data_IF_570082187593
#
_entry.id   IF_570082187593
#
_cell.length_a   1.000
_cell.length_b   1.000
_cell.length_c   1.000
_cell.angle_alpha   90.00
_cell.angle_beta   90.00
_cell.angle_gamma   90.00
#
_symmetry.space_group_name_H-M   'P 1'
#
loop_
_entity.id
_entity.type
_entity.pdbx_description
1 polymer ?
#
# COMPACT_ATOMS: atom_id res chain seq x y z
N UNK A 1 -33.92 -14.62 -60.39
CA UNK A 1 -34.08 -15.20 -58.73
C UNK A 1 -32.83 -15.94 -58.20
N UNK A 2 -32.42 -15.12 -56.86
CA UNK A 2 -32.54 -14.00 -56.17
C UNK A 2 -31.02 -14.13 -55.54
N UNK A 3 -29.67 -13.22 -55.82
CA UNK A 3 -28.86 -13.11 -54.53
C UNK A 3 -29.09 -12.28 -53.11
N UNK A 4 -29.43 -12.68 -51.78
CA UNK A 4 -29.59 -12.05 -51.10
C UNK A 4 -29.15 -12.84 -49.90
N UNK A 5 -28.14 -13.67 -49.22
CA UNK A 5 -27.70 -13.56 -48.21
C UNK A 5 -25.86 -13.87 -47.71
N UNK A 6 -25.75 -12.69 -48.00
CA UNK A 6 -24.21 -12.36 -47.06
C UNK A 6 -23.97 -10.48 -46.62
N UNK A 7 -24.87 -10.48 -45.86
CA UNK A 7 -24.51 -8.79 -44.98
C UNK A 7 -25.38 -9.54 -43.44
N UNK A 8 -25.22 -9.79 -42.41
CA UNK A 8 -25.50 -9.88 -41.19
C UNK A 8 -24.32 -10.64 -40.19
N UNK A 9 -22.73 -10.47 -40.39
CA UNK A 9 -22.33 -10.79 -39.09
C UNK A 9 -20.98 -9.93 -39.85
N UNK A 10 -20.98 -8.88 -39.67
CA UNK A 10 -19.79 -8.00 -39.39
C UNK A 10 -20.20 -6.40 -38.80
N UNK A 11 -21.35 -6.63 -37.81
CA UNK A 11 -21.51 -5.50 -36.60
C UNK A 11 -21.62 -5.75 -35.41
N UNK A 12 -21.06 -6.78 -35.04
CA UNK A 12 -20.87 -7.31 -33.59
C UNK A 12 -19.85 -6.73 -33.21
N UNK A 13 -18.23 -6.72 -33.80
CA UNK A 13 -17.24 -6.82 -33.36
C UNK A 13 -16.50 -5.26 -33.62
N UNK A 14 -17.41 -4.11 -34.07
CA UNK A 14 -16.80 -3.15 -34.13
C UNK A 14 -17.29 -1.92 -32.87
N UNK A 15 -17.82 -2.62 -31.97
CA UNK A 15 -18.88 -1.82 -30.51
C UNK A 15 -18.33 -1.80 -29.67
N UNK A 16 -17.23 -2.12 -29.52
CA UNK A 16 -16.07 -2.36 -28.48
C UNK A 16 -14.55 -2.04 -28.41
N UNK A 17 -14.90 -1.06 -29.28
CA UNK A 17 -13.65 -0.24 -29.34
C UNK A 17 -13.96 1.22 -29.26
N UNK A 18 -15.02 1.93 -29.10
CA UNK A 18 -15.26 3.42 -29.10
C UNK A 18 -15.78 3.36 -27.53
N UNK A 19 -15.68 2.78 -26.30
CA UNK A 19 -16.17 3.08 -24.80
C UNK A 19 -15.08 4.43 -24.85
N UNK A 20 -15.59 5.24 -24.50
CA UNK A 20 -14.90 6.26 -23.98
C UNK A 20 -14.48 6.00 -22.46
N UNK A 21 -12.69 6.03 -22.69
CA UNK A 21 -11.99 5.64 -21.20
C UNK A 21 -13.24 6.39 -20.44
N UNK A 22 -13.09 5.66 -19.08
CA UNK A 22 -14.10 5.89 -17.90
C UNK A 22 -12.92 6.55 -17.44
N UNK A 23 -13.23 8.05 -17.65
CA UNK A 23 -11.82 8.74 -16.67
C UNK A 23 -12.17 7.78 -15.05
N UNK A 24 -11.29 7.37 -14.20
CA UNK A 24 -11.42 6.47 -13.38
C UNK A 24 -12.87 6.84 -12.06
N UNK A 25 -13.52 6.80 -12.24
CA UNK A 25 -14.85 6.90 -11.10
C UNK A 25 -14.26 6.50 -9.78
N UNK A 26 -14.06 6.97 -9.22
CA UNK A 26 -13.57 6.65 -7.54
C UNK A 26 -13.24 5.33 -7.85
N UNK A 27 -12.79 4.25 -7.47
CA UNK A 27 -13.33 2.72 -7.49
C UNK A 27 -13.50 3.01 -5.69
N UNK A 28 -14.97 2.98 -5.42
CA UNK A 28 -15.14 2.67 -4.39
C UNK A 28 -14.70 1.11 -4.32
N UNK A 29 -14.59 0.64 -3.02
CA UNK A 29 -13.76 -0.31 -2.83
C UNK A 29 -14.99 -0.80 -1.76
N UNK A 30 -15.43 -2.00 -2.00
CA UNK A 30 -17.10 -2.35 -1.01
C UNK A 30 -16.49 -3.30 -0.29
N UNK A 31 -14.74 -3.67 0.21
CA UNK A 31 -14.45 -4.56 1.19
C UNK A 31 -13.65 -3.97 1.99
N UNK A 32 -13.49 -4.46 3.44
CA UNK A 32 -12.87 -3.63 4.10
C UNK A 32 -11.62 -3.73 4.27
N UNK A 33 -11.19 -2.43 4.07
CA UNK A 33 -9.54 -2.53 4.36
C UNK A 33 -9.22 -1.42 5.84
N UNK A 34 -8.08 -2.39 6.16
CA UNK A 34 -7.10 -1.80 7.76
C UNK A 34 -5.99 -1.88 7.24
N UNK A 35 -5.38 -0.60 8.05
CA UNK A 35 -4.06 -0.61 8.48
C UNK A 35 -3.30 -0.63 9.98
N UNK A 36 -2.67 -0.53 10.42
CA UNK A 36 -2.00 -1.04 11.58
C UNK A 36 -0.42 -1.07 11.79
N UNK A 37 -0.23 -0.19 12.54
CA UNK A 37 1.46 -0.53 12.99
C UNK A 37 1.63 -1.97 13.81
N UNK A 38 2.98 -2.20 13.19
CA UNK A 38 3.26 -3.66 14.37
C UNK A 38 3.25 -3.68 15.63
N UNK A 39 4.08 -2.78 16.18
CA UNK A 39 3.77 -2.36 17.60
C UNK A 39 3.14 -1.21 18.02
N UNK A 40 2.84 -1.24 19.33
CA UNK A 40 1.83 -0.23 19.51
C UNK A 40 2.49 1.37 20.36
N UNK A 41 4.13 0.77 20.13
CA UNK A 41 5.11 2.07 20.59
C UNK A 41 6.58 2.08 19.94
N UNK A 42 6.60 3.55 19.82
CA UNK A 42 8.16 3.19 18.98
C UNK A 42 8.77 4.57 19.46
N UNK A 43 10.20 4.56 19.79
CA UNK A 43 11.59 5.14 20.19
C UNK A 43 12.45 5.88 19.11
N UNK A 44 13.20 6.59 19.59
CA UNK A 44 14.03 7.60 18.43
C UNK A 44 15.20 6.21 17.72
N UNK A 45 14.61 6.50 16.27
CA UNK A 45 15.76 5.75 15.68
C UNK A 45 14.72 4.49 15.56
N UNK A 46 13.86 3.62 16.31
CA UNK A 46 12.65 2.55 15.50
C UNK A 46 12.48 2.83 14.25
N UNK A 47 12.47 1.60 13.55
CA UNK A 47 11.75 1.64 12.37
C UNK A 47 10.12 0.96 12.75
N UNK A 48 9.16 2.07 12.12
CA UNK A 48 7.79 1.87 12.76
C UNK A 48 7.41 1.47 11.30
N UNK A 49 6.72 0.40 11.80
CA UNK A 49 6.51 -1.15 10.68
C UNK A 49 5.16 -0.50 10.44
N UNK A 50 4.47 -0.68 9.15
CA UNK A 50 3.02 -0.78 9.28
C UNK A 50 2.34 -2.25 8.17
N UNK A 51 1.54 -2.55 8.63
CA UNK A 51 0.29 -3.30 7.56
C UNK A 51 -0.74 -2.68 6.84
N UNK A 52 -0.92 -2.88 6.29
CA UNK A 52 -2.30 -2.72 5.12
C UNK A 52 -2.42 -4.04 4.26
N UNK A 53 -4.09 -4.05 5.28
CA UNK A 53 -4.92 -5.77 3.99
C UNK A 53 -6.05 -5.23 3.38
N UNK A 54 -5.62 -4.94 1.69
CA UNK A 54 -6.62 -4.47 1.41
C UNK A 54 -6.89 -5.29 -0.28
N UNK A 55 -7.54 -6.05 -0.51
CA UNK A 55 -7.67 -7.00 -1.85
C UNK A 55 -7.46 -5.90 -2.91
N UNK A 56 -8.22 -5.04 -3.04
CA UNK A 56 -8.17 -4.05 -4.25
C UNK A 56 -6.75 -3.25 -4.36
N UNK A 57 -5.48 -4.15 -3.52
CA UNK A 57 -4.23 -3.37 -3.67
C UNK A 57 -3.63 -4.76 -4.65
N UNK A 58 -4.60 -6.07 -4.94
CA UNK A 58 -3.88 -7.26 -5.43
C UNK A 58 -5.32 -7.21 -6.45
N UNK A 59 -5.49 -6.50 -7.56
CA UNK A 59 -5.76 -6.84 -8.96
C UNK A 59 -5.82 -7.65 -9.68
N UNK A 60 -6.51 -8.76 -9.78
CA UNK A 60 -6.33 -9.72 -11.08
C UNK A 60 -5.30 -9.26 -12.31
N UNK A 61 -4.68 -10.36 -12.52
CA UNK A 61 -4.30 -9.90 -13.79
C UNK A 61 -4.73 -11.12 -14.64
N UNK A 62 -5.16 -10.70 -16.20
CA UNK A 62 -6.12 -11.36 -16.94
C UNK A 62 -4.96 -11.99 -18.30
N UNK A 63 -5.01 -13.45 -18.63
CA UNK A 63 -4.14 -13.55 -19.93
C UNK A 63 -5.23 -14.31 -20.73
N UNK A 64 -4.56 -14.18 -21.88
CA UNK A 64 -5.37 -15.79 -22.83
C UNK A 64 -4.40 -16.75 -22.92
N UNK A 65 -4.95 -17.86 -22.63
CA UNK A 65 -4.59 -19.24 -23.30
C UNK A 65 -5.17 -19.74 -25.07
N UNK A 66 -4.21 -20.12 -25.83
CA UNK A 66 -5.04 -20.54 -26.89
C UNK A 66 -4.11 -21.82 -27.17
N UNK A 67 -4.41 -23.10 -27.81
CA UNK A 67 -4.04 -24.11 -28.67
C UNK A 67 -4.86 -24.51 -29.75
N UNK A 68 -4.76 -23.91 -31.04
CA UNK A 68 -4.71 -23.58 -32.40
C UNK A 68 -4.76 -25.27 -32.67
N UNK A 69 -6.02 -26.02 -33.59
CA UNK A 69 -5.64 -26.63 -34.62
C UNK A 69 -4.60 -28.09 -33.53
N UNK A 70 -5.29 -28.73 -32.80
CA UNK A 70 -4.98 -29.66 -31.43
C UNK A 70 -4.61 -31.04 -32.75
N UNK A 71 -3.82 -31.67 -32.72
CA UNK A 71 -3.21 -33.02 -33.68
C UNK A 71 -3.93 -33.74 -33.11
N UNK A 72 -4.18 -34.34 -32.12
CA UNK A 72 -5.27 -35.25 -31.33
C UNK A 72 -6.32 -34.94 -30.55
N UNK A 73 -7.08 -36.06 -29.88
CA UNK A 73 -8.22 -35.32 -29.04
C UNK A 73 -7.29 -35.49 -27.93
N UNK A 74 -7.77 -34.36 -26.82
CA UNK A 74 -7.43 -34.42 -25.47
C UNK A 74 -8.61 -34.92 -24.79
N UNK A 75 -8.42 -36.12 -23.47
CA UNK A 75 -9.66 -36.82 -22.78
C UNK A 75 -10.19 -35.76 -21.60
N UNK A 76 -11.20 -36.07 -21.62
CA UNK A 76 -12.19 -34.97 -20.39
C UNK A 76 -11.10 -35.13 -18.92
N UNK A 77 -10.69 -34.73 -18.40
CA UNK A 77 -10.26 -34.75 -16.82
C UNK A 77 -8.66 -34.65 -17.15
N UNK A 78 -8.24 -34.47 -18.68
CA UNK A 78 -6.84 -34.19 -18.75
C UNK A 78 -6.76 -33.13 -18.45
N UNK A 79 -5.43 -32.67 -18.15
CA UNK A 79 -4.28 -31.66 -17.47
C UNK A 79 -3.80 -30.50 -18.75
N UNK A 80 -4.97 -29.19 -18.80
CA UNK A 80 -3.92 -28.51 -19.88
C UNK A 80 -3.35 -27.20 -19.32
N UNK A 81 -1.70 -26.88 -19.34
CA UNK A 81 -1.02 -26.56 -18.91
C UNK A 81 -0.65 -25.07 -19.10
N UNK A 82 -0.94 -24.08 -18.55
CA UNK A 82 -1.19 -22.67 -18.70
C UNK A 82 0.22 -22.40 -19.48
N UNK A 83 1.47 -23.08 -18.14
CA UNK A 83 2.75 -22.62 -18.43
C UNK A 83 3.80 -23.36 -19.65
N UNK A 84 3.05 -24.33 -19.69
CA UNK A 84 4.24 -25.04 -21.07
C UNK A 84 3.52 -25.18 -22.29
N UNK A 85 2.03 -25.28 -22.09
CA UNK A 85 1.46 -25.39 -23.65
C UNK A 85 0.88 -27.16 -23.05
N UNK A 86 1.37 -27.67 -22.41
CA UNK A 86 1.19 -29.20 -22.76
C UNK A 86 -0.81 -29.78 -22.71
N UNK A 87 -1.05 -30.41 -23.19
CA UNK A 87 -0.79 -31.54 -23.55
C UNK A 87 0.12 -31.12 -25.16
N UNK A 88 -0.15 -30.14 -25.64
CA UNK A 88 0.13 -29.74 -27.03
C UNK A 88 0.68 -28.61 -27.30
N UNK A 89 2.12 -28.43 -26.50
CA UNK A 89 2.76 -26.64 -26.41
C UNK A 89 3.38 -26.31 -27.74
N UNK A 90 3.37 -27.19 -29.18
CA UNK A 90 3.63 -27.00 -30.32
C UNK A 90 2.21 -25.89 -31.23
N UNK A 91 1.32 -25.75 -30.43
CA UNK A 91 0.07 -25.42 -30.62
C UNK A 91 -0.45 -24.09 -30.38
N UNK A 92 0.24 -24.20 -28.66
CA UNK A 92 0.02 -23.22 -27.73
C UNK A 92 0.86 -21.92 -28.12
N UNK A 93 -0.29 -20.89 -27.38
CA UNK A 93 0.71 -19.67 -27.50
C UNK A 93 -0.22 -18.48 -26.38
N UNK A 94 0.75 -17.55 -25.26
CA UNK A 94 -0.25 -16.75 -24.59
C UNK A 94 -0.69 -15.21 -25.46
N UNK A 95 -1.62 -14.65 -24.75
CA UNK A 95 -1.93 -12.98 -25.50
C UNK A 95 -0.64 -12.28 -24.93
N UNK A 96 -0.47 -11.65 -26.27
CA UNK A 96 0.89 -10.49 -25.99
C UNK A 96 1.00 -10.09 -24.90
N UNK A 97 2.22 -9.30 -24.27
CA UNK A 97 2.24 -8.86 -23.01
C UNK A 97 1.37 -9.21 -21.47
N UNK A 98 1.38 -10.99 -21.90
CA UNK A 98 0.74 -11.68 -21.00
C UNK A 98 1.91 -11.42 -19.77
N UNK A 99 1.44 -11.25 -18.63
CA UNK A 99 2.53 -11.10 -17.06
C UNK A 99 2.31 -12.33 -16.46
N UNK A 100 2.13 -13.43 -16.81
CA UNK A 100 1.81 -14.66 -16.38
C UNK A 100 3.64 -15.84 -16.39
N UNK A 101 3.89 -15.85 -15.24
CA UNK A 101 5.12 -16.48 -15.14
C UNK A 101 5.14 -18.02 -15.60
N UNK A 102 5.64 -18.41 -16.77
CA UNK A 102 5.51 -19.96 -17.26
C UNK A 102 6.86 -20.53 -16.73
N UNK A 103 7.95 -20.06 -16.03
CA UNK A 103 8.83 -20.74 -15.58
C UNK A 103 8.72 -21.26 -14.52
N UNK A 104 7.79 -19.89 -13.39
CA UNK A 104 7.49 -20.53 -12.20
C UNK A 104 6.08 -20.14 -11.54
N UNK A 105 5.02 -20.73 -12.35
CA UNK A 105 3.86 -20.44 -12.32
C UNK A 105 3.23 -20.01 -10.63
N UNK A 106 4.20 -20.90 -9.73
CA UNK A 106 3.37 -20.53 -8.00
C UNK A 106 3.84 -18.76 -7.37
N UNK A 107 4.81 -18.37 -8.45
CA UNK A 107 5.19 -16.96 -8.51
C UNK A 107 4.18 -16.10 -8.90
N UNK A 108 2.93 -16.29 -9.79
CA UNK A 108 1.64 -15.97 -10.67
C UNK A 108 0.80 -16.62 -10.36
N UNK A 109 0.37 -17.07 -8.64
CA UNK A 109 -0.94 -17.97 -8.86
C UNK A 109 -2.17 -18.08 -9.52
N UNK A 110 -2.72 -18.89 -10.02
CA UNK A 110 -3.60 -19.19 -10.73
C UNK A 110 -5.24 -18.46 -9.85
N UNK A 111 -5.80 -17.20 -9.96
CA UNK A 111 -7.19 -16.82 -9.72
C UNK A 111 -8.37 -16.89 -10.13
N UNK A 112 -9.64 -18.43 -9.69
CA UNK A 112 -10.39 -18.49 -10.39
C UNK A 112 -11.32 -17.66 -11.17
N UNK A 113 -11.66 -16.83 -11.93
CA UNK A 113 -12.93 -15.99 -11.96
C UNK A 113 -14.29 -16.88 -11.38
N UNK A 114 -14.81 -15.99 -11.32
CA UNK A 114 -16.55 -17.07 -11.38
C UNK A 114 -17.35 -17.30 -12.56
N UNK A 115 -17.59 -19.00 -12.48
CA UNK A 115 -17.78 -19.32 -13.48
C UNK A 115 -16.54 -19.56 -14.37
N UNK A 116 -15.28 -19.77 -14.51
CA UNK A 116 -14.12 -19.72 -15.30
C UNK A 116 -14.88 -21.09 -16.51
N UNK A 117 -14.08 -20.40 -17.65
CA UNK A 117 -14.75 -21.55 -19.04
C UNK A 117 -13.42 -21.55 -19.93
N UNK A 118 -13.56 -22.67 -20.59
CA UNK A 118 -12.34 -22.64 -21.67
C UNK A 118 -13.74 -22.33 -22.97
N UNK A 119 -13.39 -21.91 -24.28
CA UNK A 119 -14.44 -21.87 -25.07
C UNK A 119 -13.62 -22.98 -26.30
N UNK A 120 -14.31 -23.72 -26.68
CA UNK A 120 -13.33 -24.67 -27.67
C UNK A 120 -14.53 -24.63 -29.06
N UNK A 121 -13.87 -23.76 -30.38
CA UNK A 121 -14.64 -23.59 -31.63
C UNK A 121 -15.76 -22.74 -31.15
N UNK A 122 -15.87 -21.53 -30.31
CA UNK A 122 -16.98 -21.25 -29.95
C UNK A 122 -17.76 -21.34 -29.09
N UNK A 123 -18.12 -22.68 -28.54
CA UNK A 123 -18.78 -23.29 -27.51
C UNK A 123 -17.71 -22.81 -26.02
N UNK A 124 -18.91 -22.65 -25.11
CA UNK A 124 -18.01 -22.18 -24.22
C UNK A 124 -18.21 -24.14 -22.86
N UNK A 125 -17.22 -24.14 -22.07
CA UNK A 125 -17.45 -25.34 -21.11
C UNK A 125 -17.13 -25.21 -20.05
N UNK A 126 -16.97 -25.34 -18.86
CA UNK A 126 -16.50 -25.04 -17.86
C UNK A 126 -15.22 -25.99 -17.36
N UNK A 127 -14.09 -25.09 -16.75
CA UNK A 127 -13.31 -25.18 -16.15
C UNK A 127 -13.55 -26.50 -14.75
N UNK A 128 -13.01 -27.40 -14.59
CA UNK A 128 -13.85 -28.68 -13.88
C UNK A 128 -12.72 -28.42 -12.84
N UNK A 129 -11.41 -28.14 -12.84
CA UNK A 129 -10.41 -28.05 -11.82
C UNK A 129 -9.24 -27.38 -12.18
N UNK A 130 -8.26 -26.96 -11.53
CA UNK A 130 -7.37 -25.86 -11.37
C UNK A 130 -6.50 -26.33 -10.43
N UNK A 131 -4.99 -26.12 -10.82
CA UNK A 131 -3.85 -26.20 -10.39
C UNK A 131 -2.92 -24.89 -10.27
N UNK A 132 -3.66 -23.71 -9.09
CA UNK A 132 -3.17 -22.96 -8.92
C UNK A 132 -1.47 -22.77 -8.86
N UNK A 133 -1.00 -23.67 -8.47
CA UNK A 133 1.09 -23.61 -8.30
C UNK A 133 1.12 -23.89 -9.70
N UNK A 134 1.05 -24.99 -10.37
CA UNK A 134 1.53 -25.68 -11.69
C UNK A 134 0.77 -24.78 -12.84
N UNK A 135 -0.16 -23.86 -12.55
CA UNK A 135 -0.47 -23.20 -13.97
C UNK A 135 -1.63 -23.92 -14.77
N UNK A 136 -2.32 -24.79 -14.02
CA UNK A 136 -3.30 -26.11 -14.91
C UNK A 136 -4.39 -26.01 -14.81
N UNK A 137 -5.18 -26.29 -15.66
CA UNK A 137 -6.93 -26.36 -15.48
C UNK A 137 -7.19 -27.71 -16.15
N UNK A 138 -8.48 -28.08 -15.25
CA UNK A 138 -8.83 -29.28 -16.45
C UNK A 138 -10.15 -28.96 -17.16
N UNK A 139 -10.21 -29.37 -17.96
CA UNK A 139 -11.77 -29.61 -18.80
C UNK A 139 -12.41 -30.75 -18.68
N UNK A 140 -13.87 -30.48 -18.09
CA UNK A 140 -14.55 -31.13 -18.29
C UNK A 140 -15.38 -32.15 -19.15
N UNK A 141 -15.08 -31.68 -20.58
CA UNK A 141 -15.50 -32.41 -21.74
C UNK A 141 -13.88 -32.98 -22.71
N UNK A 142 -14.25 -34.12 -23.38
CA UNK A 142 -13.10 -34.14 -24.37
C UNK A 142 -13.38 -33.02 -25.55
N UNK A 143 -11.76 -32.60 -25.78
CA UNK A 143 -11.93 -31.78 -26.79
C UNK A 143 -11.37 -32.62 -28.26
N UNK A 144 -11.71 -32.53 -29.24
CA UNK A 144 -11.53 -33.67 -30.31
C UNK A 144 -10.36 -32.63 -31.37
N UNK A 145 -9.91 -33.31 -32.21
CA UNK A 145 -8.58 -32.98 -33.08
C UNK A 145 -9.05 -32.11 -34.05
N UNK A 146 -7.95 -31.11 -34.30
CA UNK A 146 -8.29 -29.88 -35.14
C UNK A 146 -8.97 -28.97 -34.59
N UNK A 147 -9.59 -28.87 -33.38
CA UNK A 147 -10.50 -28.27 -32.29
C UNK A 147 -9.35 -26.89 -32.08
N UNK A 148 -9.80 -25.53 -31.90
CA UNK A 148 -9.13 -24.36 -31.38
C UNK A 148 -9.65 -24.27 -29.49
N UNK A 149 -8.76 -24.45 -28.73
CA UNK A 149 -9.20 -23.82 -27.70
C UNK A 149 -8.65 -22.34 -27.19
N UNK A 150 -9.33 -22.09 -26.18
CA UNK A 150 -9.34 -20.24 -26.05
C UNK A 150 -10.01 -20.58 -24.85
N UNK A 151 -8.67 -19.90 -23.52
CA UNK A 151 -9.14 -19.93 -21.67
C UNK A 151 -8.86 -18.39 -21.65
N UNK A 152 -9.92 -17.31 -21.01
CA UNK A 152 -9.43 -16.17 -20.24
C UNK A 152 -8.94 -16.99 -18.91
N UNK A 153 -8.29 -16.60 -18.69
CA UNK A 153 -7.43 -16.53 -16.92
C UNK A 153 -7.29 -15.24 -16.46
N UNK A 154 -7.36 -15.84 -15.06
CA UNK A 154 -6.91 -14.41 -13.97
C UNK A 154 -5.63 -15.10 -12.77
N UNK A 155 -4.89 -14.35 -12.76
CA UNK A 155 -3.62 -14.95 -11.70
C UNK A 155 -3.21 -13.52 -11.22
N UNK A 156 -2.37 -13.83 -9.84
CA UNK A 156 -1.88 -13.15 -9.43
C UNK A 156 -0.88 -12.30 -9.53
N UNK A 157 -0.37 -11.42 -9.20
CA UNK A 157 0.69 -10.72 -9.33
C UNK A 157 1.80 -9.58 -8.59
N UNK A 158 3.09 -10.22 -8.28
CA UNK A 158 3.66 -9.30 -6.75
C UNK A 158 3.40 -7.72 -6.92
N UNK A 159 2.41 -7.54 -6.06
CA UNK A 159 1.94 -6.37 -6.08
C UNK A 159 3.10 -5.45 -5.03
N UNK A 160 3.83 -4.19 -5.79
CA UNK A 160 4.57 -3.35 -5.32
C UNK A 160 3.95 -1.56 -5.42
N UNK A 161 3.79 -0.62 -4.40
CA UNK A 161 3.33 0.64 -4.56
C UNK A 161 4.49 2.14 -3.84
N UNK A 162 5.53 2.12 -5.01
CA UNK A 162 6.04 3.04 -4.48
C UNK A 162 6.32 4.47 -3.58
N UNK A 163 6.40 4.96 -2.77
CA UNK A 163 6.14 6.59 -1.75
C UNK A 163 5.07 7.43 -3.22
N UNK A 164 5.83 7.77 -4.69
CA UNK A 164 5.47 7.96 -5.39
C UNK A 164 3.59 7.83 -5.45
N UNK A 165 3.30 6.40 -5.58
CA UNK A 165 1.84 6.23 -5.61
C UNK A 165 0.69 6.59 -4.34
N UNK A 166 1.36 7.45 -3.29
CA UNK A 166 0.78 7.93 -2.22
C UNK A 166 -0.49 7.31 -1.32
N UNK A 167 -0.41 5.82 -1.57
CA UNK A 167 -1.15 5.10 -1.06
C UNK A 167 -1.55 5.21 0.39
N UNK A 168 -0.07 4.96 1.02
CA UNK A 168 -0.15 5.51 2.81
C UNK A 168 1.33 6.39 2.94
N UNK A 169 0.42 7.01 4.38
CA UNK A 169 1.40 8.14 4.92
C UNK A 169 1.66 7.77 6.26
N UNK A 170 2.65 8.19 6.90
CA UNK A 170 3.42 7.96 8.34
C UNK A 170 3.68 9.27 8.78
N UNK A 171 2.71 9.98 9.68
CA UNK A 171 3.00 11.24 10.12
C UNK A 171 3.12 11.66 11.85
N UNK A 172 3.40 12.33 12.66
CA UNK A 172 3.12 12.67 13.93
C UNK A 172 2.52 14.24 14.03
N UNK A 173 1.87 14.19 15.37
CA UNK A 173 1.80 16.37 15.58
C UNK A 173 2.36 16.85 14.96
N UNK A 174 4.06 16.75 15.16
CA UNK A 174 5.06 18.15 15.17
C UNK A 174 4.97 17.75 13.54
N UNK A 175 5.27 16.65 12.93
CA UNK A 175 5.82 16.25 11.57
C UNK A 175 3.87 16.59 10.94
N UNK A 176 3.23 16.49 10.57
CA UNK A 176 2.17 16.67 9.91
C UNK A 176 2.24 16.33 8.67
N UNK A 177 3.59 16.26 7.59
CA UNK A 177 3.55 16.01 6.11
C UNK A 177 4.22 14.81 6.19
N UNK A 178 4.78 14.29 7.88
CA UNK A 178 5.29 12.77 7.92
C UNK A 178 6.50 12.41 6.60
N UNK A 179 5.93 11.11 6.24
CA UNK A 179 6.11 10.29 4.71
C UNK A 179 5.37 9.53 4.41
N UNK A 180 5.52 9.92 2.80
CA UNK A 180 4.70 8.76 2.03
C UNK A 180 6.12 7.37 1.67
N UNK A 181 4.91 6.16 2.20
CA UNK A 181 5.77 4.82 2.48
C UNK A 181 5.58 4.15 1.17
N UNK A 182 6.38 3.24 0.59
CA UNK A 182 6.34 2.20 -0.22
C UNK A 182 6.15 1.37 0.32
N UNK A 183 5.10 0.76 0.09
CA UNK A 183 4.47 -0.34 0.52
C UNK A 183 4.74 -1.88 -0.61
N UNK A 184 5.07 -2.86 0.19
CA UNK A 184 4.97 -4.41 -0.92
C UNK A 184 4.31 -5.64 -0.24
N UNK A 185 4.15 -6.67 -1.17
CA UNK A 185 2.63 -7.09 -0.67
C UNK A 185 3.59 -8.52 -0.05
N UNK A 186 3.54 -9.08 1.01
CA UNK A 186 4.11 -10.01 1.67
C UNK A 186 3.68 -11.49 2.43
N UNK A 187 3.81 -12.39 2.86
CA UNK A 187 2.89 -13.76 2.94
C UNK A 187 1.98 -13.30 4.57
N UNK A 188 3.08 -12.90 5.30
CA UNK A 188 2.38 -12.29 7.10
C UNK A 188 2.92 -11.00 7.29
N UNK A 189 2.64 -10.99 8.63
CA UNK A 189 2.91 -9.93 9.45
C UNK A 189 3.92 -10.63 10.19
N UNK A 190 4.56 -11.68 10.24
CA UNK A 190 5.63 -12.12 10.82
C UNK A 190 6.69 -12.95 9.69
N UNK A 191 6.45 -12.75 8.41
CA UNK A 191 7.15 -13.34 7.37
C UNK A 191 7.23 -12.50 6.17
N UNK A 192 7.83 -12.31 6.20
CA UNK A 192 8.00 -10.69 4.75
C UNK A 192 8.91 -11.50 3.56
N UNK A 193 8.48 -12.11 3.14
CA UNK A 193 8.92 -12.97 2.02
C UNK A 193 7.35 -12.70 1.24
N UNK A 194 8.02 -12.32 -0.13
CA UNK A 194 6.97 -12.09 -1.12
C UNK A 194 5.74 -13.14 -1.69
N UNK A 195 4.37 -12.94 -1.35
CA UNK A 195 3.56 -13.46 -1.58
C UNK A 195 2.20 -13.11 -2.63
N UNK A 196 2.18 -12.92 -3.86
CA UNK A 196 1.07 -12.51 -4.50
C UNK A 196 -0.41 -12.72 -4.40
N UNK A 197 -0.40 -13.43 -3.60
CA UNK A 197 -1.96 -13.98 -3.17
C UNK A 197 -2.46 -13.54 -1.80
N UNK A 198 -1.34 -12.95 -0.51
CA UNK A 198 -1.86 -12.13 0.53
C UNK A 198 -2.79 -11.15 0.34
N UNK A 199 -2.34 -10.26 -0.34
CA UNK A 199 -3.20 -9.14 -0.19
C UNK A 199 -3.02 -7.84 1.07
N UNK A 200 -1.44 -8.47 1.76
CA UNK A 200 -1.12 -8.11 3.32
C UNK A 200 0.04 -7.58 2.71
N UNK A 201 0.11 -6.16 2.54
CA UNK A 201 1.01 -5.40 2.22
C UNK A 201 1.99 -4.60 3.29
N UNK A 202 3.34 -4.32 3.33
CA UNK A 202 4.09 -3.76 4.61
C UNK A 202 5.12 -3.04 3.81
N UNK A 203 5.14 -1.78 5.01
CA UNK A 203 5.26 -0.14 4.93
C UNK A 203 6.67 -0.68 5.93
N UNK A 204 7.37 1.00 6.07
CA UNK A 204 7.40 0.89 6.54
C UNK A 204 8.49 2.66 6.97
N UNK A 205 8.91 3.09 8.43
CA UNK A 205 9.67 4.31 8.25
C UNK A 205 10.51 4.79 9.43
N UNK A 206 11.72 5.67 9.64
CA UNK A 206 12.61 5.66 10.47
C UNK A 206 11.34 6.29 11.47
N UNK A 207 11.82 6.35 12.73
CA UNK A 207 11.41 7.54 13.83
C UNK A 207 12.54 7.98 14.11
N UNK A 208 12.38 9.75 14.04
CA UNK A 208 13.26 10.48 14.70
C UNK A 208 12.77 11.59 15.41
N UNK A 209 13.96 12.22 16.23
CA UNK A 209 14.15 12.99 16.98
C UNK A 209 14.29 14.22 16.51
N UNK A 210 15.49 14.52 15.76
CA UNK A 210 15.95 14.98 15.06
C UNK A 210 14.74 16.08 14.00
N UNK A 211 14.94 17.67 14.38
CA UNK A 211 14.04 18.55 13.48
C UNK A 211 14.48 18.63 12.06
N UNK A 212 15.64 18.08 12.10
CA UNK A 212 16.24 17.80 10.15
C UNK A 212 15.06 17.11 9.66
N UNK A 213 14.56 15.87 10.11
CA UNK A 213 13.98 14.89 9.70
C UNK A 213 12.21 15.54 9.15
N UNK A 214 11.85 16.52 8.85
CA UNK A 214 10.50 17.18 8.53
C UNK A 214 10.77 16.96 6.96
N UNK A 215 11.75 16.69 6.47
CA UNK A 215 11.81 17.09 4.60
C UNK A 215 11.40 15.73 4.35
N UNK A 216 10.15 16.01 3.70
CA UNK A 216 9.27 15.48 2.73
C UNK A 216 10.33 14.14 1.87
N UNK A 217 10.32 13.00 2.02
CA UNK A 217 10.87 11.62 1.35
C UNK A 217 12.20 11.42 1.51
N UNK A 218 12.51 12.20 3.28
CA UNK A 218 14.23 11.71 3.80
C UNK A 218 13.55 10.19 4.08
N UNK A 219 13.02 9.50 4.54
CA UNK A 219 12.11 8.54 5.05
C UNK A 219 12.47 8.49 6.21
N UNK A 220 11.93 9.44 7.35
CA UNK A 220 12.05 9.45 8.55
C UNK A 220 10.81 10.30 8.48
N UNK A 221 10.09 10.23 9.68
CA UNK A 221 9.50 11.26 10.80
C UNK A 221 10.05 11.71 11.76
N UNK A 222 9.75 13.02 11.80
CA UNK A 222 9.86 13.95 13.36
C UNK A 222 9.42 13.95 14.16
N UNK A 223 9.73 13.91 15.40
CA UNK A 223 8.88 13.43 16.47
C UNK A 223 9.38 14.13 17.90
N UNK A 224 8.40 14.74 18.73
CA UNK A 224 9.15 14.93 19.72
C UNK A 224 7.88 14.26 21.26
N UNK A 225 8.90 14.43 22.07
CA UNK A 225 8.08 13.92 23.43
C UNK A 225 6.54 14.44 23.55
N UNK A 226 6.00 13.07 24.12
CA UNK A 226 4.62 13.85 23.91
C UNK A 226 4.13 13.41 22.35
N UNK A 227 4.47 13.36 21.62
CA UNK A 227 3.97 13.01 20.03
C UNK A 227 3.05 11.74 20.38
N UNK A 228 2.26 11.58 19.14
CA UNK A 228 1.99 10.04 18.30
C UNK A 228 2.32 10.03 17.15
N UNK A 229 2.77 8.41 16.83
CA UNK A 229 2.42 8.25 15.51
C UNK A 229 1.32 8.02 14.91
N UNK A 230 0.99 8.65 13.57
CA UNK A 230 -0.55 8.14 12.94
C UNK A 230 0.23 7.35 11.46
N UNK A 231 -0.72 6.85 11.22
CA UNK A 231 -0.57 6.11 9.69
C UNK A 231 -1.89 6.31 9.23
N UNK A 232 -1.99 6.60 7.95
CA UNK A 232 -3.34 7.08 6.81
C UNK A 232 -2.76 6.26 6.06
N UNK A 233 -3.97 5.39 5.02
CA UNK A 233 -4.05 4.28 3.87
C UNK A 233 -5.04 5.04 2.95
N UNK A 234 -4.56 5.49 1.93
CA UNK A 234 -5.39 6.17 1.11
C UNK A 234 -5.95 5.14 0.01
N UNK A 235 -6.05 4.04 -0.40
CA UNK A 235 -6.50 3.48 -1.26
C UNK A 235 -5.37 3.34 -2.74
N UNK A 236 -5.81 1.90 -3.69
CA UNK A 236 -4.79 2.41 -4.53
C UNK A 236 -5.05 2.85 -5.86
N UNK A 237 -5.49 4.12 -5.88
CA UNK A 237 -5.48 5.19 -6.16
C UNK A 237 -5.41 6.54 -5.69
N UNK A 238 -4.34 6.11 -4.37
CA UNK A 238 -4.43 7.86 -4.15
C UNK A 238 -5.48 8.38 -3.39
N UNK A 239 -4.98 9.36 -2.37
CA UNK A 239 -6.32 10.44 -2.38
C UNK A 239 -6.37 11.38 -1.14
N UNK A 240 -7.12 12.36 -1.20
CA UNK A 240 -6.86 13.08 0.11
C UNK A 240 -7.65 13.11 1.52
N UNK A 241 -8.65 12.10 1.31
CA UNK A 241 -9.61 11.71 2.41
C UNK A 241 -8.64 9.91 2.82
N UNK A 242 -8.43 9.68 3.58
CA UNK A 242 -8.09 8.29 4.35
C UNK A 242 -9.46 7.53 4.31
N UNK A 243 -8.91 6.22 4.08
CA UNK A 243 -9.98 5.49 4.28
C UNK A 243 -10.22 4.44 5.08
N UNK A 244 -8.74 4.25 5.97
CA UNK A 244 -8.48 3.93 7.32
C UNK A 244 -6.88 4.79 8.01
N UNK A 245 -7.51 5.01 9.28
CA UNK A 245 -5.80 5.50 10.01
C UNK A 245 -5.52 4.58 11.13
N UNK A 246 -4.83 4.84 11.69
CA UNK A 246 -4.56 3.84 12.65
C UNK A 246 -3.18 4.79 13.37
N UNK A 247 -3.03 4.67 14.95
CA UNK A 247 -2.15 5.46 15.87
C UNK A 247 -1.58 4.42 16.91
N UNK A 248 -0.23 4.66 17.07
CA UNK A 248 1.01 4.08 17.55
C UNK A 248 1.55 5.32 18.53
N UNK A 249 1.95 4.85 20.31
CA UNK A 249 2.21 6.02 21.15
C UNK A 249 3.98 5.82 20.83
N UNK A 250 4.52 7.09 21.12
CA UNK A 250 5.76 7.33 21.15
C UNK A 250 6.68 7.07 22.94
N UNK A 251 7.50 6.03 22.82
CA UNK A 251 8.22 5.82 24.15
C UNK A 251 10.03 6.49 24.04
N UNK A 252 9.29 8.09 24.13
CA UNK A 252 10.82 9.00 23.72
C UNK A 252 11.27 9.47 25.73
N UNK A 253 12.65 9.68 25.72
CA UNK A 253 13.08 10.22 26.96
C UNK A 253 12.23 11.95 27.08
N UNK A 254 11.63 12.16 28.07
CA UNK A 254 11.38 13.41 28.90
C UNK A 254 12.45 13.94 28.49
N UNK A 255 12.46 15.68 27.80
CA UNK A 255 13.68 16.47 27.84
C UNK A 255 14.07 16.61 29.37
N UNK A 256 15.13 16.43 29.70
CA UNK A 256 15.71 16.58 30.81
C UNK A 256 15.77 18.33 30.77
N UNK A 257 15.06 18.87 32.02
CA UNK A 257 15.39 20.38 32.18
C UNK A 257 16.65 20.84 32.55
N UNK A 258 16.90 21.69 31.00
CA UNK A 258 18.34 22.11 31.26
C UNK A 258 18.14 22.96 32.63
N UNK A 259 19.12 23.25 33.64
CA UNK A 259 19.06 24.57 34.44
C UNK A 259 19.12 25.68 33.93
N UNK A 260 17.75 26.30 34.25
CA UNK A 260 17.64 27.75 33.94
C UNK A 260 18.91 27.91 34.33
N UNK A 261 20.00 29.13 34.06
CA UNK A 261 21.17 29.42 34.75
C UNK A 261 20.42 30.83 35.68
N UNK A 262 20.43 30.50 37.22
CA UNK A 262 20.44 31.66 37.85
C UNK A 262 21.07 33.20 37.38
N UNK A 263 20.49 33.59 37.58
CA UNK A 263 21.61 35.15 37.45
C UNK A 263 22.37 35.23 38.38
N UNK A 264 23.55 35.00 38.12
CA UNK A 264 24.40 35.57 39.52
C UNK A 264 23.76 36.70 40.00
N UNK A 265 23.98 36.70 41.31
CA UNK A 265 23.76 37.76 42.25
C UNK A 265 24.16 38.35 42.57
N UNK A 266 25.46 39.29 41.25
CA UNK A 266 26.19 40.32 41.57
C UNK A 266 26.06 40.98 42.77
N UNK A 267 27.23 41.35 43.39
CA UNK A 267 27.40 41.77 44.70
C UNK A 267 26.48 43.61 44.92
N UNK A 268 25.90 43.61 43.63
CA UNK A 268 24.90 44.97 43.67
C UNK A 268 23.60 44.81 44.07
N UNK A 269 23.26 43.77 44.42
CA UNK A 269 22.07 44.01 45.42
C UNK A 269 22.08 44.01 46.79
N UNK A 270 23.49 44.09 47.80
CA UNK A 270 23.60 43.75 48.78
C UNK A 270 23.91 46.07 49.06
N UNK A 271 24.20 46.49 47.88
CA UNK A 271 25.09 47.75 48.16
C UNK A 271 23.70 48.99 47.77
N UNK A 272 22.71 48.52 46.83
CA UNK A 272 21.22 49.30 46.77
C UNK A 272 20.68 49.18 48.34
N UNK A 273 20.59 47.77 49.04
CA UNK A 273 19.57 48.07 50.25
C UNK A 273 20.26 48.77 51.35
N UNK A 274 21.74 48.44 51.22
CA UNK A 274 22.33 49.41 52.43
C UNK A 274 22.47 50.72 51.84
N UNK A 275 22.42 51.58 50.77
CA UNK A 275 22.55 52.81 50.53
C UNK A 275 20.71 53.85 50.74
N UNK A 276 20.06 52.58 50.28
CA UNK A 276 19.05 52.99 50.91
C UNK A 276 18.69 53.04 52.30
N UNK A 277 19.06 52.67 53.34
CA UNK A 277 18.47 52.45 54.65
C UNK A 277 19.59 53.59 55.66
N UNK A 278 20.79 53.78 54.52
CA UNK A 278 21.71 55.28 55.26
C UNK A 278 21.15 56.44 54.63
N UNK A 279 20.34 56.89 53.68
CA UNK A 279 19.44 57.59 53.23
C UNK A 279 18.06 58.01 54.34
N UNK A 280 17.77 56.83 54.51
CA UNK A 280 16.65 57.03 55.28
C UNK A 280 16.84 57.29 57.00
N UNK A 281 18.20 56.53 57.39
CA UNK A 281 18.80 56.75 58.68
C UNK A 281 19.24 58.62 58.38
N UNK A 282 19.68 59.49 58.10
CA UNK A 282 20.23 60.40 57.71
C UNK A 282 19.17 61.47 57.58
N UNK A 283 18.17 60.75 57.09
CA UNK A 283 16.82 61.76 56.85
C UNK A 283 16.26 61.98 58.48
N UNK A 284 16.34 60.78 59.31
CA UNK A 284 15.51 61.22 60.52
C UNK A 284 16.25 61.83 61.14
N UNK A 285 17.47 61.77 61.26
CA UNK A 285 18.57 62.44 62.37
C UNK A 285 18.60 64.01 62.04
N UNK A 286 18.34 64.47 61.05
CA UNK A 286 18.41 66.07 60.23
C UNK A 286 17.25 66.80 60.78
N UNK A 287 16.16 65.77 61.08
CA UNK A 287 14.69 66.87 61.69
C UNK A 287 14.98 67.23 62.98
N UNK A 288 15.61 68.40 63.64
CA UNK A 288 15.69 69.28 64.58
C UNK A 288 14.22 70.03 64.63
N UNK A 289 13.61 69.23 66.06
CA UNK A 289 12.33 70.41 66.48
C UNK A 289 12.58 71.76 65.91
N UNK A 290 11.54 72.23 65.57
CA UNK A 290 11.23 73.52 65.52
C UNK A 290 10.89 73.84 66.69
N UNK A 291 11.33 74.58 67.98
CA UNK A 291 10.51 75.08 68.84
C UNK A 291 9.21 75.71 68.86
N UNK A 292 8.49 75.67 69.36
CA UNK A 292 6.94 76.46 69.38
C UNK A 292 7.25 77.98 70.26
N UNK A 293 7.24 78.75 69.67
CA UNK A 293 6.66 80.08 69.69
C UNK A 293 5.49 80.03 69.80
#
# INVERSE_FOLDING_TARGET
MGTKVAALITLAVFYYWLAPVPAQAGHFSILPSDIHFSATSYGDGDTAVVYVSDPDLSPPTDCDATWSKIPSPVQFDEWWNLATGSPHPAHYALSAGCAFDTVSPSQTPLRPPPGWAADVDGTAFLVADFDQALGAIKLSFTVNASSTVTTVFQFDVLNFYPASSTVARIYSESDPNGELVSISEVFSESDSTPDPASALFRGQVTVSTDPGSQSPADGRVWVRHGDSLFVDYFGPGGGATPLSSSSASLTLPAPTPTPTPVPASGPISLAVLGITFLILMWWRLTRTQRPKT
#
